data_IF_950329990735
#
_entry.id   IF_950329990735
#
_cell.length_a   1.000
_cell.length_b   1.000
_cell.length_c   1.000
_cell.angle_alpha   90.00
_cell.angle_beta   90.00
_cell.angle_gamma   90.00
#
_symmetry.space_group_name_H-M   'P 1'
#
loop_
_entity.id
_entity.type
_entity.pdbx_description
1 polymer ?
#
# COMPACT_ATOMS: atom_id res chain seq x y z
N UNK A 1 2.63 22.39 -2.63
CA UNK A 1 1.89 22.17 -3.72
C UNK A 1 0.14 21.66 -3.31
N UNK A 2 -0.67 22.49 -3.02
CA UNK A 2 -2.30 21.77 -2.65
C UNK A 2 -2.89 20.81 -3.74
N UNK A 3 -2.95 19.43 -3.15
CA UNK A 3 -3.57 18.66 -3.65
C UNK A 3 -4.91 18.91 -4.25
N UNK A 4 -5.25 18.32 -5.73
CA UNK A 4 -7.01 18.24 -6.35
C UNK A 4 -7.58 17.29 -6.42
N UNK A 5 -8.65 17.22 -6.91
CA UNK A 5 -9.07 16.16 -7.60
C UNK A 5 -8.64 16.38 -9.24
N UNK A 6 -8.93 15.00 -9.75
CA UNK A 6 -8.08 14.74 -10.82
C UNK A 6 -9.47 15.17 -11.45
N UNK A 7 -11.12 15.01 -11.77
CA UNK A 7 -12.33 15.66 -11.90
C UNK A 7 -13.21 15.18 -11.18
N UNK A 8 -13.84 16.75 -11.10
CA UNK A 8 -14.61 17.03 -10.69
C UNK A 8 -16.42 16.61 -11.02
N UNK A 9 -16.67 16.44 -11.60
CA UNK A 9 -17.48 16.14 -12.94
C UNK A 9 -18.06 14.29 -13.20
N UNK A 10 -17.14 13.09 -12.16
CA UNK A 10 -17.19 12.18 -12.40
C UNK A 10 -16.99 11.59 -10.91
N UNK A 11 -18.21 10.60 -11.10
CA UNK A 11 -17.46 9.87 -9.17
C UNK A 11 -16.07 9.14 -9.23
N UNK A 12 -14.90 9.52 -8.62
CA UNK A 12 -13.81 9.34 -9.24
C UNK A 12 -13.21 8.75 -7.62
N UNK A 13 -12.80 7.10 -8.10
CA UNK A 13 -11.75 6.19 -6.95
C UNK A 13 -10.64 6.46 -7.43
N UNK A 14 -9.45 7.01 -6.19
CA UNK A 14 -8.04 6.83 -6.11
C UNK A 14 -7.75 5.63 -5.42
N UNK A 15 -6.30 4.90 -6.29
CA UNK A 15 -5.95 3.72 -5.42
C UNK A 15 -4.67 4.19 -5.17
N UNK A 16 -3.92 3.05 -4.20
CA UNK A 16 -2.36 3.52 -4.44
C UNK A 16 -1.94 2.16 -3.21
N UNK A 17 -0.85 1.78 -2.97
CA UNK A 17 -0.53 0.35 -2.34
C UNK A 17 0.36 0.52 -1.67
N UNK A 18 0.49 0.06 -0.57
CA UNK A 18 1.84 -0.20 0.42
C UNK A 18 2.18 -1.27 0.93
N UNK A 19 3.92 -1.52 1.10
CA UNK A 19 4.47 -2.56 1.18
C UNK A 19 5.05 -3.43 0.19
N UNK A 20 5.22 -2.81 -1.17
CA UNK A 20 5.94 -3.63 -2.26
C UNK A 20 7.24 -4.21 -2.10
N UNK A 21 8.47 -3.22 -1.60
CA UNK A 21 9.91 -3.42 -1.37
C UNK A 21 9.90 -4.45 0.26
N UNK A 22 8.92 -4.78 0.57
CA UNK A 22 9.45 -5.57 1.93
C UNK A 22 9.13 -7.24 1.71
N UNK A 23 10.14 -7.69 2.97
CA UNK A 23 10.78 -9.13 2.58
C UNK A 23 9.36 -9.97 3.54
N UNK A 24 8.64 -9.18 4.37
CA UNK A 24 7.68 -10.02 5.40
C UNK A 24 6.19 -9.29 4.50
N UNK A 25 5.03 -10.17 5.02
CA UNK A 25 3.77 -9.35 5.18
C UNK A 25 3.27 -9.05 3.88
N UNK A 26 1.79 -8.66 3.83
CA UNK A 26 1.54 -8.51 2.49
C UNK A 26 1.62 -7.16 1.85
N UNK A 27 1.09 -6.92 0.53
CA UNK A 27 0.95 -5.71 0.16
C UNK A 27 -0.55 -5.60 0.29
N UNK A 28 -0.73 -3.99 0.56
CA UNK A 28 -1.70 -3.46 1.12
C UNK A 28 -1.91 -2.33 -0.17
N UNK A 29 -3.47 -2.45 -0.72
CA UNK A 29 -4.10 -1.49 -1.05
C UNK A 29 -5.24 -1.08 -0.45
N UNK A 30 -5.58 0.28 -0.97
CA UNK A 30 -6.67 0.97 -0.85
C UNK A 30 -7.22 1.53 -2.34
N UNK A 31 -8.40 1.78 -1.94
CA UNK A 31 -9.21 2.60 -2.65
C UNK A 31 -10.11 3.78 -2.03
N UNK A 32 -10.31 5.02 -2.47
CA UNK A 32 -11.37 6.16 -1.55
C UNK A 32 -11.52 6.95 -2.92
N UNK A 33 -13.36 6.97 -2.49
CA UNK A 33 -14.20 8.19 -3.14
C UNK A 33 -14.21 9.05 -2.14
N UNK A 34 -13.64 10.04 -2.46
CA UNK A 34 -13.93 11.48 -1.48
C UNK A 34 -14.90 12.49 -2.14
N UNK A 35 -15.63 13.09 -1.64
CA UNK A 35 -16.60 14.19 -1.78
C UNK A 35 -16.15 15.22 -2.42
N UNK A 36 -16.64 16.08 -3.30
CA UNK A 36 -16.20 17.14 -4.19
C UNK A 36 -15.84 18.05 -3.49
N UNK A 37 -16.12 18.00 -2.68
CA UNK A 37 -16.12 19.58 -2.05
C UNK A 37 -15.33 19.41 -0.27
N UNK A 38 -14.34 17.80 -0.33
CA UNK A 38 -13.35 17.29 0.36
C UNK A 38 -12.14 18.27 0.39
N UNK A 39 -11.60 18.33 1.82
CA UNK A 39 -10.76 20.14 1.89
C UNK A 39 -9.90 19.49 3.15
N UNK A 40 -8.57 19.31 2.95
CA UNK A 40 -7.74 18.87 4.47
C UNK A 40 -6.57 19.14 4.09
N UNK A 41 -6.04 20.43 4.79
CA UNK A 41 -4.75 21.05 4.54
C UNK A 41 -3.88 19.98 4.68
N UNK A 42 -3.77 18.94 5.81
CA UNK A 42 -2.88 18.04 6.13
C UNK A 42 -2.39 17.38 4.92
N UNK A 43 -3.46 16.87 4.49
CA UNK A 43 -3.55 15.53 3.42
C UNK A 43 -2.34 15.98 2.35
N UNK A 44 -1.29 14.90 2.29
CA UNK A 44 -0.38 14.81 1.56
C UNK A 44 0.32 13.68 1.11
N UNK A 45 1.16 13.25 0.26
CA UNK A 45 1.90 12.02 0.12
C UNK A 45 2.58 11.18 1.28
N UNK A 46 1.96 9.92 1.47
CA UNK A 46 1.98 9.54 2.99
C UNK A 46 3.72 9.21 3.39
N UNK A 47 4.38 9.56 2.24
CA UNK A 47 5.96 9.47 2.59
C UNK A 47 6.09 10.68 3.52
N UNK A 48 5.73 11.90 3.05
CA UNK A 48 5.93 13.34 3.37
C UNK A 48 5.30 13.41 4.90
N UNK A 49 4.43 12.36 5.24
CA UNK A 49 3.95 12.84 6.36
C UNK A 49 4.67 11.73 7.64
N UNK A 50 4.71 12.37 9.33
CA UNK A 50 4.38 11.72 10.08
C UNK A 50 4.09 10.76 10.19
N UNK A 51 4.34 9.35 11.26
CA UNK A 51 3.48 8.85 11.63
C UNK A 51 2.18 9.18 12.39
N UNK A 52 2.32 10.11 13.13
CA UNK A 52 0.79 10.75 14.08
C UNK A 52 0.28 11.55 13.39
N UNK A 53 0.80 12.28 12.13
CA UNK A 53 -0.08 13.21 10.95
C UNK A 53 -0.77 11.36 10.11
N UNK A 54 0.08 10.90 9.88
CA UNK A 54 -1.10 9.85 8.65
C UNK A 54 -2.09 9.43 9.81
N UNK A 55 -1.60 9.06 11.16
CA UNK A 55 -3.05 8.11 12.38
C UNK A 55 -3.96 9.05 12.72
N UNK A 56 -3.54 10.46 12.62
CA UNK A 56 -4.78 11.53 12.53
C UNK A 56 -5.34 11.79 11.45
N UNK A 57 -5.03 11.22 10.11
CA UNK A 57 -6.25 11.35 8.82
C UNK A 57 -6.55 10.54 8.40
N UNK A 58 -6.34 9.23 9.19
CA UNK A 58 -6.82 8.07 9.05
C UNK A 58 -8.59 8.01 9.11
N UNK A 59 -8.85 8.25 10.64
CA UNK A 59 -10.14 8.44 10.51
C UNK A 59 -11.49 9.64 10.33
N UNK A 60 -10.63 10.72 9.75
CA UNK A 60 -10.85 11.69 9.05
C UNK A 60 -11.77 11.32 7.83
N UNK A 61 -10.10 10.40 6.73
CA UNK A 61 -11.16 9.45 5.64
C UNK A 61 -11.67 8.80 5.96
N UNK A 62 -11.88 8.09 7.32
CA UNK A 62 -12.94 6.49 6.92
C UNK A 62 -14.10 7.47 7.09
N UNK A 63 -14.34 8.25 7.88
CA UNK A 63 -15.71 8.97 8.18
C UNK A 63 -16.28 9.72 7.02
N UNK A 64 -15.09 10.81 6.32
CA UNK A 64 -15.65 11.72 5.49
C UNK A 64 -15.58 10.74 4.04
N UNK A 65 -15.20 10.02 3.51
CA UNK A 65 -14.69 9.60 2.60
C UNK A 65 -16.61 8.97 2.31
N UNK A 66 -17.02 8.89 0.76
CA UNK A 66 -18.07 8.50 0.42
C UNK A 66 -18.36 6.76 0.33
N UNK A 67 -17.05 6.65 -0.19
CA UNK A 67 -16.45 5.17 0.10
C UNK A 67 -15.44 4.78 0.35
N UNK A 68 -14.86 3.70 1.09
CA UNK A 68 -13.59 3.82 1.07
C UNK A 68 -13.24 1.75 1.09
N UNK A 69 -12.09 1.26 0.97
CA UNK A 69 -12.12 -0.06 1.36
C UNK A 69 -10.07 -0.02 1.28
N UNK A 70 -10.19 -1.78 2.04
CA UNK A 70 -8.26 -1.34 1.92
C UNK A 70 -8.43 -3.11 1.64
N UNK A 71 -7.62 -3.47 1.32
CA UNK A 71 -7.34 -5.11 0.99
C UNK A 71 -5.94 -5.60 1.06
N UNK A 72 -5.85 -6.39 1.72
CA UNK A 72 -4.59 -7.21 2.15
C UNK A 72 -4.14 -8.41 1.00
N UNK A 73 -3.20 -8.38 0.06
CA UNK A 73 -2.59 -9.84 -0.79
C UNK A 73 -1.53 -10.01 0.27
N UNK A 74 -1.45 -11.48 0.90
CA UNK A 74 -0.66 -12.30 1.31
C UNK A 74 0.71 -12.82 0.75
N UNK A 75 2.01 -12.96 1.63
CA UNK A 75 3.41 -13.59 0.66
C UNK A 75 2.86 -14.65 -0.35
N UNK A 76 1.96 -15.60 -0.02
CA UNK A 76 1.81 -17.08 -0.68
C UNK A 76 1.14 -16.20 -2.31
N UNK A 77 0.14 -15.47 -2.48
CA UNK A 77 -0.06 -14.80 -3.45
C UNK A 77 0.67 -13.75 -4.09
N UNK A 78 1.73 -12.93 -3.47
CA UNK A 78 2.74 -12.36 -3.79
C UNK A 78 3.84 -13.58 -4.68
N UNK A 79 4.17 -14.44 -4.07
CA UNK A 79 5.46 -15.61 -4.64
C UNK A 79 4.28 -15.92 -5.92
N UNK A 80 3.09 -16.61 -6.04
CA UNK A 80 2.62 -17.26 -7.30
C UNK A 80 2.74 -16.20 -8.54
N UNK A 81 1.83 -14.52 -7.99
CA UNK A 81 1.94 -13.93 -9.04
C UNK A 81 2.56 -13.05 -9.25
N UNK A 82 3.74 -13.12 -8.30
CA UNK A 82 4.70 -11.50 -8.38
C UNK A 82 4.23 -10.47 -7.96
N UNK A 83 5.12 -9.48 -7.09
CA UNK A 83 4.39 -8.27 -6.65
C UNK A 83 3.91 -6.73 -7.59
N UNK A 84 4.42 -7.12 -8.63
CA UNK A 84 3.36 -6.15 -9.66
C UNK A 84 2.13 -6.79 -9.96
N UNK A 85 1.95 -7.82 -10.46
CA UNK A 85 0.59 -8.39 -10.78
C UNK A 85 -0.24 -8.37 -9.23
N UNK A 86 0.45 -8.78 -7.88
CA UNK A 86 -0.50 -8.92 -6.52
C UNK A 86 -0.77 -7.37 -6.39
N UNK A 87 0.11 -6.06 -6.56
CA UNK A 87 -0.26 -4.86 -5.94
C UNK A 87 -1.29 -4.38 -7.11
N UNK A 88 -1.37 -4.68 -8.36
CA UNK A 88 -2.26 -4.19 -9.50
C UNK A 88 -3.92 -5.18 -8.86
N UNK A 89 -3.51 -6.42 -8.36
CA UNK A 89 -4.93 -7.16 -8.56
C UNK A 89 -5.86 -7.11 -6.90
N UNK A 90 -4.80 -6.10 -5.82
CA UNK A 90 -4.94 -5.72 -4.65
C UNK A 90 -5.94 -4.54 -4.72
N UNK A 91 -5.32 -3.28 -6.01
CA UNK A 91 -6.11 -2.54 -6.12
C UNK A 91 -7.67 -2.24 -6.51
N UNK A 92 -7.38 -3.46 -7.91
CA UNK A 92 -8.65 -4.24 -8.40
C UNK A 92 -9.49 -4.23 -7.13
N UNK A 93 -9.11 -5.14 -6.23
CA UNK A 93 -9.84 -5.74 -5.43
C UNK A 93 -10.84 -4.90 -4.27
N UNK A 94 -9.69 -3.44 -4.22
CA UNK A 94 -10.22 -2.69 -2.88
C UNK A 94 -10.91 -2.16 -3.72
N UNK A 95 -11.04 -1.90 -4.96
CA UNK A 95 -11.75 -0.85 -6.06
C UNK A 95 -13.41 -1.89 -5.78
N UNK A 96 -13.12 -3.22 -6.03
CA UNK A 96 -14.28 -4.25 -5.66
C UNK A 96 -15.47 -4.33 -4.86
N UNK A 97 -14.28 -3.23 -3.59
CA UNK A 97 -15.30 -3.54 -2.60
C UNK A 97 -15.65 -2.21 -2.16
N UNK A 98 -15.58 -1.34 -2.79
CA UNK A 98 -16.50 -0.54 -2.58
C UNK A 98 -17.76 -0.21 -2.91
N UNK A 99 -18.91 -0.15 -1.89
CA UNK A 99 -20.06 0.66 -1.45
C UNK A 99 -21.06 1.37 -2.78
N UNK A 100 -20.19 2.43 -3.24
CA UNK A 100 -19.88 2.93 -4.46
C UNK A 100 -19.37 2.52 -6.08
N UNK A 101 -19.70 2.33 -6.89
CA UNK A 101 -19.15 1.92 -8.06
C UNK A 101 -19.01 3.35 -8.69
N UNK A 102 -17.30 3.66 -8.68
CA UNK A 102 -16.77 4.67 -9.31
C UNK A 102 -16.99 4.41 -10.77
N UNK A 103 -16.91 5.43 -11.76
CA UNK A 103 -17.43 5.90 -13.10
C UNK A 103 -15.60 6.31 -13.45
N UNK A 104 -14.90 6.49 -12.94
CA UNK A 104 -13.47 6.90 -12.76
C UNK A 104 -12.50 6.37 -12.27
N UNK A 105 -11.30 5.71 -12.52
CA UNK A 105 -9.93 5.17 -11.57
C UNK A 105 -9.17 5.88 -11.77
N UNK A 106 -8.21 6.84 -10.26
CA UNK A 106 -7.11 7.51 -10.52
C UNK A 106 -6.20 6.45 -10.04
N UNK A 107 -4.86 6.33 -10.29
CA UNK A 107 -4.39 5.08 -10.04
C UNK A 107 -2.69 5.98 -9.56
N UNK A 108 -2.33 5.47 -8.58
CA UNK A 108 -0.60 5.85 -8.33
C UNK A 108 0.15 4.79 -9.13
N UNK A 109 1.09 5.27 -9.91
CA UNK A 109 2.00 4.83 -10.45
C UNK A 109 2.40 4.91 -11.80
N UNK A 110 2.15 4.13 -12.54
CA UNK A 110 2.58 3.85 -14.01
C UNK A 110 2.18 2.29 -14.79
N UNK A 111 1.40 1.52 -14.26
CA UNK A 111 1.15 0.22 -14.24
C UNK A 111 -0.26 -0.18 -13.76
N UNK A 112 -1.02 -0.47 -14.72
CA UNK A 112 -2.70 -1.63 -14.18
C UNK A 112 -3.13 -1.93 -15.54
N UNK A 113 -4.44 -2.40 -14.71
CA UNK A 113 -5.05 -3.38 -15.77
C UNK A 113 -6.45 -2.89 -15.90
N UNK A 114 -7.21 -3.21 -17.22
CA UNK A 114 -8.49 -2.77 -16.74
C UNK A 114 -9.38 -3.18 -16.02
N UNK A 115 -10.10 -2.83 -15.07
CA UNK A 115 -11.24 -2.97 -14.41
C UNK A 115 -12.53 -2.56 -14.83
N UNK A 116 -13.07 -4.28 -15.39
CA UNK A 116 -14.77 -4.15 -15.68
C UNK A 116 -14.45 -3.15 -16.69
N UNK A 117 -15.66 -2.01 -17.33
CA UNK A 117 -15.53 -1.17 -18.01
C UNK A 117 -14.81 0.35 -17.84
N UNK A 118 -14.49 0.53 -16.47
CA UNK A 118 -14.05 1.42 -15.74
C UNK A 118 -13.08 2.15 -16.16
N UNK A 119 -13.19 3.01 -17.15
CA UNK A 119 -11.79 3.93 -17.28
C UNK A 119 -10.86 4.63 -16.67
N UNK A 120 -9.82 4.24 -16.49
CA UNK A 120 -8.55 4.48 -15.84
C UNK A 120 -7.48 5.55 -15.82
N UNK A 121 -6.98 6.19 -15.28
CA UNK A 121 -5.71 6.72 -15.81
C UNK A 121 -4.76 6.60 -14.54
N UNK A 122 -3.42 6.64 -14.94
CA UNK A 122 -2.36 6.21 -14.12
C UNK A 122 -1.41 7.53 -14.04
N UNK A 123 -1.44 7.76 -12.89
CA UNK A 123 -0.45 8.84 -12.52
C UNK A 123 1.03 8.92 -11.71
N UNK A 124 1.96 8.56 -11.82
CA UNK A 124 3.34 8.36 -11.38
C UNK A 124 3.15 9.92 -9.87
N UNK A 125 3.67 9.56 -8.48
CA UNK A 125 3.23 10.13 -7.52
C UNK A 125 1.73 11.01 -7.38
N UNK A 126 1.14 10.15 -7.99
CA UNK A 126 -0.19 10.51 -7.70
C UNK A 126 -1.06 10.59 -6.43
N UNK A 127 -0.58 10.22 -5.31
CA UNK A 127 -0.37 10.21 -3.95
C UNK A 127 -0.56 12.12 -3.82
N UNK A 128 1.32 12.31 -4.56
CA UNK A 128 1.45 13.94 -4.07
C UNK A 128 0.71 15.22 -5.30
N UNK A 129 -0.18 14.22 -5.74
CA UNK A 129 -0.92 15.30 -7.05
C UNK A 129 -2.71 15.36 -6.69
N UNK A 130 -2.90 14.29 -6.44
CA UNK A 130 -4.40 14.02 -6.62
C UNK A 130 -5.00 13.53 -5.00
N UNK A 131 -6.31 14.32 -4.07
CA UNK A 131 -6.97 14.11 -2.89
C UNK A 131 -6.81 12.08 -2.41
N UNK A 132 -8.25 11.65 -3.83
CA UNK A 132 -8.33 10.54 -3.69
C UNK A 132 -6.90 9.05 -3.82
N UNK A 133 -6.08 9.53 -4.40
CA UNK A 133 -4.57 8.55 -3.93
C UNK A 133 -4.19 8.98 -2.89
N UNK A 134 -4.16 10.08 -2.07
CA UNK A 134 -3.32 10.50 -1.03
C UNK A 134 -3.66 9.93 0.05
N UNK A 135 -5.79 9.73 -0.42
CA UNK A 135 -6.03 9.05 1.10
C UNK A 135 -6.21 7.83 0.89
N UNK A 136 -6.43 7.08 -0.26
CA UNK A 136 -5.80 5.73 -0.28
C UNK A 136 -4.57 5.18 0.04
N UNK A 137 -3.21 6.31 0.36
CA UNK A 137 -2.05 6.09 0.03
C UNK A 137 -1.88 5.98 2.01
N UNK A 138 -2.47 7.08 2.30
CA UNK A 138 -2.78 7.17 4.06
C UNK A 138 -3.38 5.58 4.59
N UNK A 139 -4.55 4.92 3.99
CA UNK A 139 -5.23 3.68 4.43
C UNK A 139 -4.08 2.56 4.41
N UNK A 140 -4.02 2.29 3.07
CA UNK A 140 -3.07 1.46 2.62
C UNK A 140 -1.74 1.21 3.70
N UNK A 141 -1.34 2.64 3.92
CA UNK A 141 0.28 2.53 4.64
C UNK A 141 -0.67 2.31 6.17
N UNK A 142 -1.57 3.37 7.02
CA UNK A 142 -1.76 2.76 7.85
C UNK A 142 -2.01 1.16 8.32
N UNK A 143 -3.27 1.01 7.72
CA UNK A 143 -3.65 -0.79 7.64
C UNK A 143 -2.68 -1.42 7.77
N UNK A 144 -1.79 -1.70 6.65
CA UNK A 144 -0.44 -2.22 6.52
C UNK A 144 0.34 -2.27 7.87
N UNK A 145 0.46 -1.45 8.39
CA UNK A 145 1.31 -0.65 9.81
C UNK A 145 0.87 -1.43 11.07
N UNK A 146 -0.54 -1.45 11.23
CA UNK A 146 -1.01 -2.49 12.14
C UNK A 146 -0.99 -3.62 12.01
N UNK A 147 -1.30 -4.14 10.43
CA UNK A 147 -1.49 -5.67 10.54
C UNK A 147 0.10 -6.21 10.67
N UNK A 148 0.95 -5.25 10.65
CA UNK A 148 2.73 -5.57 10.84
C UNK A 148 2.54 -5.45 12.20
N UNK A 149 2.42 -4.86 12.85
CA UNK A 149 2.47 -5.05 14.31
C UNK A 149 1.53 -5.86 14.95
N UNK A 150 0.57 -6.27 14.26
CA UNK A 150 -0.18 -7.54 15.14
C UNK A 150 0.66 -9.01 14.77
N UNK A 151 1.42 -9.48 13.58
CA UNK A 151 2.38 -10.15 13.32
C UNK A 151 3.57 -9.77 14.55
N UNK A 152 4.10 -8.77 14.85
CA UNK A 152 5.14 -8.58 15.34
C UNK A 152 4.95 -9.61 17.14
N UNK A 153 3.71 -9.21 16.73
CA UNK A 153 3.35 -9.55 18.56
C UNK A 153 3.86 -11.39 18.51
N UNK A 154 3.15 -11.74 17.57
CA UNK A 154 3.25 -13.08 17.38
C UNK A 154 4.59 -13.82 16.90
N UNK A 155 5.93 -12.76 16.34
CA UNK A 155 6.70 -13.31 15.74
C UNK A 155 7.35 -11.96 16.20
N UNK A 156 8.21 -12.21 17.14
CA UNK A 156 9.00 -10.31 18.23
C UNK A 156 10.57 -10.67 17.38
N UNK A 157 10.75 -11.80 17.17
CA UNK A 157 12.40 -11.64 16.97
C UNK A 157 12.73 -11.13 15.24
N UNK A 158 11.94 -10.86 14.48
CA UNK A 158 11.90 -10.35 13.41
C UNK A 158 11.87 -8.76 13.60
N UNK A 159 11.47 -8.13 14.71
CA UNK A 159 11.35 -6.64 14.78
C UNK A 159 10.05 -5.99 13.97
N UNK A 160 9.34 -6.58 13.51
CA UNK A 160 8.33 -6.00 12.26
C UNK A 160 7.17 -4.95 13.50
N UNK A 161 7.12 -4.38 14.07
CA UNK A 161 6.92 -3.65 14.61
C UNK A 161 7.68 -2.14 14.23
N UNK A 162 8.70 -2.18 14.36
CA UNK A 162 9.72 -0.81 13.84
C UNK A 162 10.27 -1.33 12.33
N UNK A 163 10.01 -2.29 11.45
CA UNK A 163 10.23 -1.98 10.37
C UNK A 163 9.99 -2.46 9.57
N UNK A 164 8.58 -2.75 9.80
CA UNK A 164 7.23 -2.96 8.89
C UNK A 164 7.30 -4.33 7.65
N UNK A 165 8.67 -5.28 7.94
CA UNK A 165 8.66 -6.29 7.41
C UNK A 165 9.93 -5.69 6.27
N UNK A 166 10.24 -4.37 6.34
CA UNK A 166 11.12 -3.86 4.80
C UNK A 166 12.87 -4.60 5.15
N UNK A 167 13.42 -4.26 4.59
CA UNK A 167 14.46 -5.04 4.46
C UNK A 167 15.49 -4.16 5.13
N UNK A 168 15.72 -4.22 6.54
CA UNK A 168 16.76 -3.69 7.25
C UNK A 168 17.82 -4.63 7.63
N UNK A 169 18.77 -4.10 8.01
CA UNK A 169 19.74 -4.82 8.88
C UNK A 169 19.32 -5.76 9.45
N UNK A 170 18.41 -4.96 10.84
CA UNK A 170 17.64 -5.52 12.27
C UNK A 170 16.91 -6.90 11.16
N UNK A 171 16.07 -6.43 10.41
CA UNK A 171 15.57 -7.29 9.68
C UNK A 171 16.33 -9.06 8.89
N UNK A 172 16.97 -9.08 8.27
CA UNK A 172 17.98 -9.72 7.67
C UNK A 172 18.56 -10.23 8.33
N UNK A 173 19.09 -9.71 9.81
CA UNK A 173 19.79 -10.61 10.77
C UNK A 173 19.19 -11.54 11.34
N UNK A 174 18.02 -11.06 11.85
CA UNK A 174 17.10 -12.32 12.28
C UNK A 174 16.19 -13.49 11.32
N UNK A 175 16.10 -13.03 10.36
CA UNK A 175 16.26 -13.95 9.03
C UNK A 175 17.20 -14.75 9.28
N UNK A 176 18.51 -14.22 9.37
CA UNK A 176 19.66 -15.27 9.11
C UNK A 176 19.84 -16.13 10.43
N UNK A 177 19.34 -15.68 11.63
CA UNK A 177 19.16 -16.52 12.86
C UNK A 177 18.56 -17.34 12.97
N UNK A 178 16.77 -17.17 12.77
CA UNK A 178 15.82 -17.77 12.72
C UNK A 178 15.34 -18.59 11.79
N UNK A 179 15.64 -18.42 10.41
CA UNK A 179 15.14 -18.67 9.02
C UNK A 179 14.26 -17.89 8.79
N UNK A 180 13.20 -17.99 7.74
CA UNK A 180 12.28 -16.86 7.32
C UNK A 180 11.22 -17.71 7.80
N UNK A 181 10.12 -17.43 8.14
CA UNK A 181 8.21 -17.67 8.38
C UNK A 181 7.36 -17.60 7.23
N UNK A 182 6.27 -18.40 7.14
CA UNK A 182 5.02 -18.29 6.38
C UNK A 182 4.71 -16.84 5.95
N UNK A 183 5.42 -15.85 6.66
CA UNK A 183 5.19 -14.24 6.39
C UNK A 183 5.76 -13.48 5.58
N UNK A 184 7.19 -14.58 5.30
CA UNK A 184 7.88 -13.83 4.07
C UNK A 184 7.86 -14.25 2.80
N UNK A 185 8.10 -13.53 2.14
CA UNK A 185 8.03 -13.79 0.71
C UNK A 185 9.03 -14.46 -0.24
N UNK A 186 8.76 -15.65 -0.12
CA UNK A 186 9.95 -16.71 -0.84
C UNK A 186 10.85 -16.57 -1.87
N UNK A 187 9.95 -15.64 -2.66
CA UNK A 187 10.92 -15.64 -4.31
C UNK A 187 11.56 -13.91 -4.04
N UNK A 188 11.30 -13.58 -2.77
CA UNK A 188 12.04 -12.17 -2.49
C UNK A 188 13.64 -12.67 -2.03
N UNK A 189 14.83 -11.61 -2.76
CA UNK A 189 16.01 -11.97 -1.85
C UNK A 189 15.92 -11.49 -0.50
N UNK A 190 15.90 -12.66 0.17
CA UNK A 190 15.88 -12.35 1.70
C UNK A 190 16.98 -12.33 2.33
N UNK A 191 18.16 -12.80 2.41
CA UNK A 191 19.80 -12.41 2.45
C UNK A 191 20.44 -12.26 1.00
N UNK A 192 21.47 -11.15 1.28
CA UNK A 192 22.30 -11.01 0.49
C UNK A 192 22.66 -12.46 -0.35
N UNK A 193 23.40 -12.30 -1.54
CA UNK A 193 24.10 -13.07 -2.26
C UNK A 193 25.52 -13.32 -1.38
N UNK A 194 25.69 -14.45 -0.69
CA UNK A 194 27.38 -14.98 -0.50
C UNK A 194 28.00 -14.52 -1.65
N UNK A 195 29.14 -13.47 -1.69
CA UNK A 195 29.73 -13.16 -3.23
C UNK A 195 31.34 -14.61 -2.20
N UNK A 196 31.07 -15.82 -2.98
CA UNK A 196 32.07 -16.50 -3.05
C UNK A 196 33.23 -15.95 -3.52
N UNK A 197 34.32 -15.79 -2.51
CA UNK A 197 35.98 -14.91 -2.65
C UNK A 197 36.77 -15.82 -3.71
N UNK A 198 35.94 -16.77 -4.52
CA UNK A 198 36.55 -17.62 -5.75
C UNK A 198 36.18 -17.32 -7.01
N UNK A 199 34.86 -15.42 -7.29
CA UNK A 199 34.51 -15.66 -7.92
C UNK A 199 35.31 -14.31 -8.91
N UNK A 200 36.37 -14.04 -8.04
CA UNK A 200 37.18 -12.87 -8.69
C UNK A 200 38.43 -13.48 -8.87
#
# INVERSE_FOLDING_TARGET
>A
MKLQHSDLSVLEAGTDEAGRGCLAGPVTAAAVILPADFKNDILNDSKQLTEKQRYSLRPIIEEQALAWAVVHVGPEEIDEINILQASILGMQRAIGKLDLRPEFIAVDGNKFKPYEDIPYHCQVKGDATYMNIAAASILAKTYRDDHMRALALQHPAYGWERNAGYPTKGHRSAIKAYGATEHHRKTFQLLPAQLNLFDL
#
